data_IF_697565908581
#
_entry.id   IF_697565908581
#
_cell.length_a   1.000
_cell.length_b   1.000
_cell.length_c   1.000
_cell.angle_alpha   90.00
_cell.angle_beta   90.00
_cell.angle_gamma   90.00
#
_symmetry.space_group_name_H-M   'P 1'
#
loop_
_entity.id
_entity.type
_entity.pdbx_description
1 polymer ?
#
# COMPACT_ATOMS: atom_id res chain seq x y z
N UNK A 1 6.37 -21.32 -15.48
CA UNK A 1 6.40 -20.37 -14.86
C UNK A 1 5.97 -18.77 -15.51
N UNK A 2 5.65 -17.91 -14.91
CA UNK A 2 5.20 -16.28 -15.49
C UNK A 2 6.73 -16.32 -15.26
N UNK A 3 7.30 -15.13 -16.61
CA UNK A 3 8.45 -14.34 -15.99
C UNK A 3 8.53 -13.16 -15.14
N UNK A 4 8.67 -12.77 -14.27
CA UNK A 4 8.77 -11.95 -13.64
C UNK A 4 9.34 -10.87 -14.36
N UNK A 5 8.85 -10.07 -14.66
CA UNK A 5 9.29 -8.57 -15.69
C UNK A 5 8.51 -7.56 -16.58
N UNK A 6 7.34 -8.11 -16.63
CA UNK A 6 6.32 -7.29 -17.42
C UNK A 6 4.99 -7.30 -16.50
N UNK A 7 4.75 -6.77 -15.63
CA UNK A 7 3.27 -6.14 -15.56
C UNK A 7 3.32 -5.00 -14.33
N UNK A 8 2.40 -4.10 -14.15
CA UNK A 8 1.92 -3.77 -12.74
C UNK A 8 2.67 -2.17 -12.35
N UNK A 9 3.06 -1.72 -12.72
CA UNK A 9 3.51 -0.30 -12.29
C UNK A 9 2.70 0.50 -13.37
N UNK A 10 1.89 1.31 -12.29
CA UNK A 10 0.80 2.23 -12.99
C UNK A 10 1.25 3.41 -13.42
N UNK A 11 1.04 4.08 -14.56
CA UNK A 11 1.58 4.80 -15.55
C UNK A 11 1.59 6.38 -14.25
N UNK A 12 2.68 7.25 -14.35
CA UNK A 12 2.81 8.29 -13.45
C UNK A 12 2.85 8.28 -11.98
N UNK A 13 2.64 7.03 -11.15
CA UNK A 13 2.91 6.74 -9.81
C UNK A 13 4.21 7.39 -9.15
N UNK A 14 5.44 7.06 -10.15
CA UNK A 14 6.45 8.14 -9.34
C UNK A 14 6.12 9.39 -9.17
N UNK A 15 5.92 10.13 -10.32
CA UNK A 15 6.08 11.39 -10.14
C UNK A 15 4.47 12.02 -9.20
N UNK A 16 3.72 11.19 -8.78
CA UNK A 16 2.82 11.47 -8.12
C UNK A 16 3.41 11.34 -6.35
N UNK A 17 4.07 10.23 -6.47
CA UNK A 17 4.77 9.58 -4.83
C UNK A 17 5.89 10.89 -4.87
N UNK A 18 6.97 11.38 -5.74
CA UNK A 18 7.41 12.43 -5.68
C UNK A 18 6.83 14.01 -5.34
N UNK A 19 5.29 14.15 -5.59
CA UNK A 19 4.64 15.55 -5.59
C UNK A 19 4.82 15.44 -3.94
N UNK A 20 4.05 14.37 -3.50
CA UNK A 20 3.22 14.23 -2.23
C UNK A 20 4.72 14.29 -1.45
N UNK A 21 5.70 13.21 -1.64
CA UNK A 21 7.31 13.89 -0.87
C UNK A 21 7.93 15.93 -0.65
N UNK A 22 7.66 16.16 -2.15
CA UNK A 22 7.71 17.64 -2.43
C UNK A 22 6.95 18.57 -1.45
N UNK A 23 5.71 17.88 -1.34
CA UNK A 23 4.55 18.43 -0.62
C UNK A 23 4.97 18.54 1.22
N UNK A 24 5.89 17.46 1.99
CA UNK A 24 6.68 17.27 3.04
C UNK A 24 6.10 16.43 3.55
N UNK A 25 5.17 14.88 2.64
CA UNK A 25 4.57 13.85 3.52
C UNK A 25 5.82 12.97 3.34
N UNK A 26 5.81 12.38 4.92
CA UNK A 26 6.73 11.05 4.32
C UNK A 26 6.04 10.03 3.82
N UNK A 27 6.56 8.76 3.03
CA UNK A 27 5.77 7.75 2.40
C UNK A 27 6.33 6.34 3.11
N UNK A 28 5.61 5.78 3.49
CA UNK A 28 5.34 4.39 3.77
C UNK A 28 4.88 3.53 3.02
N UNK A 29 5.54 1.89 2.60
CA UNK A 29 5.13 1.50 1.78
C UNK A 29 4.53 0.42 2.54
N UNK A 30 3.56 -0.26 2.31
CA UNK A 30 3.22 -1.67 3.20
C UNK A 30 3.20 -2.33 2.06
N UNK A 31 3.92 -3.65 2.32
CA UNK A 31 3.61 -5.20 1.15
C UNK A 31 3.33 -5.99 1.88
N UNK A 32 2.72 -7.15 1.48
CA UNK A 32 2.01 -8.26 1.86
C UNK A 32 2.70 -9.49 1.37
N UNK A 33 4.22 -9.67 0.68
CA UNK A 33 4.85 -10.52 0.25
C UNK A 33 5.37 -11.54 1.54
N UNK A 34 6.02 -12.57 1.89
CA UNK A 34 6.62 -13.39 2.61
C UNK A 34 8.05 -12.46 2.61
N UNK A 35 8.44 -12.34 3.81
CA UNK A 35 9.75 -12.09 4.22
C UNK A 35 10.81 -12.44 3.17
N UNK A 36 11.05 -13.38 3.13
CA UNK A 36 11.88 -13.88 1.69
C UNK A 36 11.98 -13.08 0.42
N UNK A 37 10.86 -12.31 0.15
CA UNK A 37 10.94 -11.59 -1.22
C UNK A 37 10.95 -10.21 -0.70
N UNK A 38 11.02 -9.47 0.10
CA UNK A 38 11.11 -8.59 0.87
C UNK A 38 12.38 -7.85 0.44
N UNK A 39 13.58 -8.11 0.13
CA UNK A 39 14.78 -7.72 -0.93
C UNK A 39 14.06 -7.75 -2.15
N UNK A 40 13.42 -8.32 -2.88
CA UNK A 40 12.95 -8.14 -4.07
C UNK A 40 11.84 -6.64 -4.57
N UNK A 41 10.94 -6.61 -3.48
CA UNK A 41 9.94 -6.03 -3.23
C UNK A 41 11.08 -4.53 -3.11
N UNK A 42 11.93 -4.30 -2.12
CA UNK A 42 12.65 -3.16 -1.70
C UNK A 42 13.62 -2.71 -2.98
N UNK A 43 14.32 -3.74 -4.06
CA UNK A 43 14.99 -3.85 -5.13
C UNK A 43 14.08 -3.11 -5.97
N UNK A 44 12.80 -3.97 -6.42
CA UNK A 44 12.21 -3.42 -7.35
C UNK A 44 11.39 -1.77 -7.38
N UNK A 45 11.00 -1.18 -5.84
CA UNK A 45 10.98 0.17 -5.72
C UNK A 45 11.96 0.88 -5.91
N UNK A 46 12.91 0.64 -5.29
CA UNK A 46 14.57 1.46 -5.59
C UNK A 46 14.66 1.44 -7.18
N UNK A 47 14.47 0.85 -8.04
CA UNK A 47 14.68 0.59 -9.56
C UNK A 47 13.30 0.99 -10.55
N UNK A 48 12.29 1.46 -9.61
CA UNK A 48 11.57 1.69 -10.35
C UNK A 48 11.75 3.38 -10.80
N UNK A 49 11.49 3.47 -12.19
CA UNK A 49 11.89 4.49 -12.70
C UNK A 49 11.15 5.13 -13.95
N UNK A 50 10.08 6.39 -13.70
CA UNK A 50 9.33 6.55 -14.83
C UNK A 50 9.57 7.73 -15.28
N UNK A 51 9.55 8.34 -16.36
CA UNK A 51 9.91 9.85 -16.65
C UNK A 51 10.85 10.55 -16.22
N UNK A 52 12.20 9.84 -16.08
CA UNK A 52 13.41 9.55 -15.43
C UNK A 52 13.24 9.84 -14.28
N UNK A 53 11.95 10.32 -13.25
CA UNK A 53 11.55 10.34 -11.79
C UNK A 53 11.63 8.48 -11.39
N UNK A 54 12.76 8.85 -10.33
CA UNK A 54 12.68 7.41 -9.30
C UNK A 54 11.34 7.51 -8.53
N UNK A 55 10.80 6.46 -7.61
CA UNK A 55 10.04 6.62 -6.59
C UNK A 55 10.92 6.85 -5.16
N UNK A 56 10.18 8.01 -4.47
CA UNK A 56 11.19 8.78 -3.13
C UNK A 56 11.55 7.69 -2.29
N UNK A 57 11.96 7.77 -1.40
CA UNK A 57 12.39 7.02 -0.38
C UNK A 57 11.73 6.49 0.66
N UNK A 58 11.14 5.36 1.22
CA UNK A 58 10.33 5.52 2.55
C UNK A 58 10.82 4.15 2.57
N UNK A 59 10.63 3.76 4.21
CA UNK A 59 10.21 2.65 4.86
C UNK A 59 9.03 1.29 4.51
N UNK A 60 9.90 -0.05 3.95
CA UNK A 60 8.65 -1.11 3.40
C UNK A 60 8.60 -1.81 4.28
N UNK A 61 7.15 -1.62 5.15
CA UNK A 61 6.93 -2.74 6.06
C UNK A 61 5.99 -3.96 5.96
N UNK A 62 6.50 -4.81 5.90
CA UNK A 62 6.64 -6.09 5.10
C UNK A 62 5.39 -6.95 6.27
N UNK A 63 4.43 -7.86 5.87
CA UNK A 63 3.50 -8.96 6.56
C UNK A 63 5.04 -9.94 7.64
N UNK A 64 4.66 -9.67 8.62
CA UNK A 64 5.49 -11.21 8.97
C UNK A 64 5.07 -12.60 8.55
N UNK A 65 3.57 -12.97 7.75
CA UNK A 65 3.32 -14.24 6.73
C UNK A 65 4.46 -14.71 6.67
N UNK A 66 6.12 -14.57 6.19
CA UNK A 66 7.20 -15.65 6.27
C UNK A 66 7.93 -15.92 7.54
N UNK A 67 7.17 -15.57 8.60
CA UNK A 67 8.08 -16.15 10.14
C UNK A 67 7.13 -17.45 10.86
N UNK A 68 5.94 -17.49 10.69
CA UNK A 68 4.73 -18.08 11.63
C UNK A 68 3.98 -19.16 10.82
N UNK A 69 4.31 -20.57 11.18
CA UNK A 69 3.82 -21.61 11.00
C UNK A 69 2.46 -22.20 11.16
N UNK A 70 1.89 -22.11 12.31
CA UNK A 70 0.80 -23.10 12.73
C UNK A 70 -0.35 -22.60 12.73
N UNK A 71 -0.35 -21.58 13.62
CA UNK A 71 -1.69 -20.94 13.81
C UNK A 71 -1.87 -19.89 12.86
N UNK A 72 -1.17 -18.98 12.39
CA UNK A 72 -1.53 -17.86 11.18
C UNK A 72 -2.01 -18.59 9.75
N UNK A 73 -1.68 -20.03 9.07
CA UNK A 73 -1.88 -20.19 8.14
C UNK A 73 -3.46 -20.67 8.04
N UNK A 74 -4.27 -20.46 9.63
CA UNK A 74 -5.63 -21.16 9.41
C UNK A 74 -6.81 -19.50 9.20
N UNK A 75 -6.29 -18.97 9.94
CA UNK A 75 -6.47 -17.59 10.05
C UNK A 75 -6.63 -16.62 8.72
N UNK A 76 -5.15 -16.10 8.35
CA UNK A 76 -4.96 -15.40 7.39
C UNK A 76 -5.50 -15.78 6.29
N UNK A 77 -5.47 -16.82 5.71
CA UNK A 77 -5.44 -16.87 4.31
C UNK A 77 -6.90 -16.78 4.45
N UNK A 78 -7.70 -16.38 4.80
CA UNK A 78 -9.03 -16.05 4.28
C UNK A 78 -9.28 -14.69 4.15
N UNK A 79 -7.92 -13.65 5.15
CA UNK A 79 -8.76 -12.31 5.32
C UNK A 79 -7.30 -11.63 5.12
N UNK A 80 -6.77 -11.07 4.10
CA UNK A 80 -5.25 -10.32 4.15
C UNK A 80 -5.45 -9.05 4.70
N UNK A 81 -6.92 -7.96 4.60
CA UNK A 81 -7.05 -6.91 5.14
C UNK A 81 -6.34 -6.87 6.60
N UNK A 82 -7.12 -8.22 7.57
CA UNK A 82 -6.72 -7.85 9.11
C UNK A 82 -5.40 -7.84 9.23
N UNK A 83 -4.04 -8.59 8.50
CA UNK A 83 -3.01 -8.56 8.52
C UNK A 83 -3.13 -6.62 8.37
N UNK A 84 -2.80 -6.02 7.14
CA UNK A 84 -2.88 -4.94 6.85
C UNK A 84 -3.60 -3.80 8.00
N UNK A 85 -4.37 -4.27 8.59
CA UNK A 85 -5.00 -3.41 10.17
C UNK A 85 -3.84 -3.50 11.22
N UNK A 86 -3.77 -4.73 11.26
CA UNK A 86 -3.10 -4.95 12.63
C UNK A 86 -1.15 -3.85 12.50
N UNK A 87 -1.02 -4.43 11.68
CA UNK A 87 0.49 -3.30 10.91
C UNK A 87 0.05 -2.37 11.14
N UNK A 88 -0.75 -1.52 10.36
CA UNK A 88 -0.84 -0.47 10.53
C UNK A 88 -1.34 0.52 11.96
N UNK A 89 -2.38 -0.50 12.37
CA UNK A 89 -2.44 -0.29 14.00
C UNK A 89 -0.78 -0.12 15.26
N UNK A 90 -0.57 -0.69 14.75
CA UNK A 90 0.96 -1.10 15.66
C UNK A 90 1.61 -0.20 15.06
N UNK A 91 1.65 0.42 13.67
CA UNK A 91 2.47 1.47 13.73
C UNK A 91 2.05 2.64 14.29
N UNK A 92 0.75 3.09 14.31
CA UNK A 92 0.08 3.76 14.82
C UNK A 92 -0.02 4.24 16.75
N UNK A 93 0.11 3.09 17.37
CA UNK A 93 0.51 2.45 18.71
C UNK A 93 1.90 3.33 19.21
N UNK A 94 2.84 3.44 17.73
CA UNK A 94 4.28 4.26 18.48
C UNK A 94 4.00 5.86 18.28
N UNK A 95 3.09 6.27 17.94
CA UNK A 95 2.95 7.65 18.07
C UNK A 95 1.64 8.16 19.22
N UNK A 96 1.76 9.19 19.65
CA UNK A 96 0.84 9.78 21.22
C UNK A 96 -0.82 9.45 20.83
N UNK A 97 -1.41 9.47 21.39
CA UNK A 97 -2.87 8.39 21.13
C UNK A 97 -4.21 9.43 20.32
N UNK A 98 -3.92 10.94 20.93
CA UNK A 98 -4.56 11.56 20.36
C UNK A 98 -4.08 12.03 18.59
N UNK A 99 -2.85 11.60 18.03
CA UNK A 99 -2.66 11.87 16.81
C UNK A 99 -2.31 10.75 16.07
N UNK A 100 -3.17 10.83 14.63
CA UNK A 100 -3.03 9.51 13.66
C UNK A 100 -1.66 9.74 12.93
N UNK A 101 -1.04 8.82 12.54
CA UNK A 101 0.47 9.31 11.89
C UNK A 101 0.05 9.42 10.11
N UNK A 102 -1.23 8.80 9.96
CA UNK A 102 -1.74 8.40 8.96
C UNK A 102 -2.38 9.35 8.33
N UNK A 103 -1.81 10.02 6.96
CA UNK A 103 -2.93 11.10 6.34
C UNK A 103 -3.46 10.68 5.45
N UNK A 104 -2.98 9.97 4.22
CA UNK A 104 -3.59 8.99 3.20
C UNK A 104 -3.55 7.67 2.91
N UNK A 105 -4.00 7.31 2.53
CA UNK A 105 -3.95 5.76 1.81
C UNK A 105 -3.92 5.31 0.09
N UNK A 106 -3.40 4.86 0.09
CA UNK A 106 -3.18 4.17 -1.50
C UNK A 106 -3.04 2.97 -1.70
N UNK A 107 -3.94 2.30 -1.87
CA UNK A 107 -4.63 0.72 -2.28
C UNK A 107 -4.51 0.86 -4.09
N UNK A 108 -4.82 -0.97 -3.92
CA UNK A 108 -5.21 -1.21 -5.64
C UNK A 108 -6.20 -2.45 -5.26
N UNK A 109 -7.09 -2.78 -4.16
CA UNK A 109 -7.88 -3.33 -3.67
C UNK A 109 -9.08 -2.82 -2.83
N UNK A 110 -10.09 -3.20 -3.15
CA UNK A 110 -11.07 -2.51 -1.98
C UNK A 110 -11.11 -2.83 -0.59
N UNK A 111 -10.63 -3.79 -0.25
CA UNK A 111 -10.01 -4.46 0.77
C UNK A 111 -9.10 -3.39 1.85
N UNK A 112 -7.97 -2.54 0.59
CA UNK A 112 -7.32 -1.86 1.18
C UNK A 112 -8.05 -0.03 1.64
N UNK A 113 -8.86 -0.10 1.41
CA UNK A 113 -10.16 0.91 1.70
C UNK A 113 -10.41 0.55 3.21
N UNK A 114 -11.02 -0.55 3.31
CA UNK A 114 -11.30 -1.16 5.05
C UNK A 114 -9.95 -0.93 5.72
N UNK A 115 -8.94 -1.29 5.60
CA UNK A 115 -7.82 -1.33 6.21
C UNK A 115 -7.38 -0.32 6.45
N UNK A 116 -7.61 1.04 5.64
CA UNK A 116 -7.45 2.37 6.12
C UNK A 116 -8.22 2.86 6.35
N UNK A 117 -9.60 2.77 6.34
CA UNK A 117 -10.59 3.43 7.34
C UNK A 117 -10.28 2.98 8.24
N UNK A 118 -10.36 1.71 8.78
CA UNK A 118 -9.86 0.96 10.44
C UNK A 118 -8.98 2.02 11.30
N UNK A 119 -7.64 2.22 10.40
CA UNK A 119 -6.59 3.08 11.44
C UNK A 119 -7.21 4.72 11.33
N UNK A 120 -8.45 4.88 10.89
CA UNK A 120 -8.63 6.61 11.28
C UNK A 120 -7.91 7.25 9.58
N UNK A 121 -7.97 6.83 8.58
CA UNK A 121 -7.69 7.86 7.20
C UNK A 121 -9.19 8.17 6.74
N UNK A 122 -9.45 9.24 6.65
CA UNK A 122 -11.14 9.69 6.34
C UNK A 122 -11.18 8.94 4.61
N UNK A 123 -12.30 8.87 4.52
CA UNK A 123 -13.07 8.41 3.06
C UNK A 123 -12.04 9.04 1.88
N UNK A 124 -12.09 10.39 2.12
CA UNK A 124 -11.75 11.70 0.74
C UNK A 124 -10.22 11.47 0.78
N UNK A 125 -9.68 10.65 1.41
CA UNK A 125 -7.90 10.51 1.49
C UNK A 125 -7.68 9.25 0.99
N UNK A 126 -8.37 8.25 0.99
CA UNK A 126 -8.70 6.69 0.65
C UNK A 126 -8.25 7.31 -0.95
N UNK A 127 -7.13 6.16 -1.62
CA UNK A 127 -7.32 6.10 -3.10
C UNK A 127 -7.00 4.81 -3.39
N UNK A 128 -7.98 4.20 -4.41
CA UNK A 128 -7.74 3.14 -4.90
C UNK A 128 -7.48 3.06 -6.44
N UNK A 129 -6.16 2.65 -6.79
CA UNK A 129 -5.73 3.08 -7.87
C UNK A 129 -6.10 1.72 -8.86
N UNK A 130 -6.64 1.89 -10.09
CA UNK A 130 -7.27 0.81 -10.86
C UNK A 130 -5.78 0.04 -11.44
N UNK A 131 -5.52 -1.09 -12.13
CA UNK A 131 -4.23 -1.32 -13.19
C UNK A 131 -4.32 -0.30 -14.62
N UNK A 132 -4.91 0.34 -14.39
CA UNK A 132 -4.79 1.60 -15.96
C UNK A 132 -4.54 2.51 -15.44
N UNK A 133 -3.94 2.66 -13.59
CA UNK A 133 -3.34 3.73 -13.52
C UNK A 133 -4.27 5.12 -12.91
N UNK A 134 -5.83 4.84 -12.98
CA UNK A 134 -6.63 5.46 -12.92
C UNK A 134 -6.95 5.56 -11.26
N UNK A 135 -7.20 6.53 -10.66
CA UNK A 135 -7.36 6.92 -8.94
C UNK A 135 -8.73 7.18 -8.94
N UNK A 136 -9.12 6.42 -8.10
CA UNK A 136 -10.32 6.56 -7.08
C UNK A 136 -10.41 6.81 -5.89
N UNK A 137 -10.80 8.19 -5.63
CA UNK A 137 -11.26 8.31 -4.10
C UNK A 137 -12.61 7.56 -3.81
N UNK A 138 -12.62 6.67 -2.27
CA UNK A 138 -13.61 5.71 -1.64
C UNK A 138 -15.38 6.05 -1.99
N UNK A 139 -15.63 6.95 -2.75
CA UNK A 139 -16.50 7.12 -3.38
C UNK A 139 -16.61 7.48 -4.84
N UNK A 140 -17.30 6.56 -5.44
CA UNK A 140 -17.73 6.25 -7.12
C UNK A 140 -16.87 5.52 -7.67
N UNK A 141 -17.42 4.35 -7.67
CA UNK A 141 -17.05 3.18 -9.13
C UNK A 141 -18.58 2.98 -9.49
N UNK A 142 -19.84 4.73 -9.90
CA UNK A 142 -20.80 4.39 -10.52
C UNK A 142 -20.16 4.36 -12.48
N UNK A 143 -19.43 3.50 -12.70
CA UNK A 143 -19.59 3.32 -13.96
C UNK A 143 -20.57 2.38 -14.59
N UNK A 144 -21.56 3.49 -15.36
CA UNK A 144 -22.59 3.81 -16.13
C UNK A 144 -21.77 2.39 -17.45
N UNK A 145 -22.14 1.51 -17.47
CA UNK A 145 -22.40 0.79 -18.56
C UNK A 145 -23.12 1.60 -19.03
N UNK A 146 -22.05 2.26 -20.66
CA UNK A 146 -22.67 2.17 -22.27
C UNK A 146 -22.78 1.25 -22.97
#
# INVERSE_FOLDING_TARGET
>A
MPLVGRAWTQSGVARLFSAIKESGYQLLFLSAPAIVQAYLTRSFLNNLKQDRKALPNGPVVISPDGLFPALYRKVIRRAPHEFKIACLEDIKKLFPEHYNPFYAGYGNRDTDELSYSKVGIPKGKIFIINPKGEVATGHRVDVKKS
#
